data_IF_688287062641
#
_entry.id   IF_688287062641
#
_cell.length_a   1.000
_cell.length_b   1.000
_cell.length_c   1.000
_cell.angle_alpha   90.00
_cell.angle_beta   90.00
_cell.angle_gamma   90.00
#
_symmetry.space_group_name_H-M   'P 1'
#
loop_
_entity.id
_entity.type
_entity.pdbx_description
1 polymer ?
#
# COMPACT_ATOMS: atom_id res chain seq x y z
N UNK A 1 -8.26 22.83 23.03
CA UNK A 1 -8.93 22.08 22.78
C UNK A 1 -8.57 21.77 21.09
N UNK A 2 -7.49 21.56 20.46
CA UNK A 2 -6.95 21.87 18.98
C UNK A 2 -7.91 20.85 18.07
N UNK A 3 -9.25 21.45 17.46
CA UNK A 3 -9.56 20.45 16.34
C UNK A 3 -8.73 20.25 15.11
N UNK A 4 -7.56 18.65 15.16
CA UNK A 4 -7.15 18.24 14.12
C UNK A 4 -8.16 17.73 13.32
N UNK A 5 -7.76 18.06 12.01
CA UNK A 5 -8.84 17.31 11.23
C UNK A 5 -8.43 15.91 10.87
N UNK A 6 -9.13 15.07 11.66
CA UNK A 6 -9.24 13.76 11.61
C UNK A 6 -9.72 13.49 10.01
N UNK A 7 -8.41 12.52 9.75
CA UNK A 7 -8.27 12.07 8.17
C UNK A 7 -9.13 10.71 8.06
N UNK A 8 -10.15 11.09 8.21
CA UNK A 8 -11.43 9.94 8.30
C UNK A 8 -10.99 9.65 6.78
N UNK A 9 -10.88 8.67 6.21
CA UNK A 9 -11.29 7.66 5.53
C UNK A 9 -12.55 7.02 5.36
N UNK A 10 -13.22 7.41 4.18
CA UNK A 10 -14.22 6.15 4.20
C UNK A 10 -14.06 4.67 5.01
N UNK A 11 -15.25 4.26 5.58
CA UNK A 11 -14.53 3.10 6.26
C UNK A 11 -14.43 2.02 5.16
N UNK A 12 -15.44 2.29 4.05
CA UNK A 12 -15.36 1.49 2.91
C UNK A 12 -14.28 0.82 2.06
N UNK A 13 -13.68 2.50 1.93
CA UNK A 13 -12.27 1.70 1.65
C UNK A 13 -10.94 1.02 2.48
N UNK A 14 -11.05 1.56 4.24
CA UNK A 14 -10.47 0.41 4.50
C UNK A 14 -10.60 -0.90 4.91
N UNK A 15 -11.66 -1.25 4.48
CA UNK A 15 -12.21 -2.37 4.73
C UNK A 15 -11.70 -2.97 3.02
N UNK A 16 -11.63 -2.94 2.45
CA UNK A 16 -10.92 -3.04 0.89
C UNK A 16 -9.54 -3.35 1.26
N UNK A 17 -8.48 -3.13 2.53
CA UNK A 17 -7.46 -3.46 2.72
C UNK A 17 -6.87 -4.12 3.33
N UNK A 18 -6.42 -5.33 3.48
CA UNK A 18 -6.34 -6.44 4.41
C UNK A 18 -4.70 -6.17 4.87
N UNK A 19 -4.22 -6.31 5.77
CA UNK A 19 -2.62 -6.60 6.07
C UNK A 19 -2.10 -7.66 6.14
N UNK A 20 -1.00 -7.62 5.75
CA UNK A 20 -0.46 -9.17 5.48
C UNK A 20 0.15 -9.78 6.50
N UNK A 21 -0.54 -11.04 7.34
CA UNK A 21 0.05 -11.70 8.50
C UNK A 21 0.26 -12.70 8.19
N UNK A 22 1.33 -13.25 8.25
CA UNK A 22 1.63 -14.43 8.13
C UNK A 22 1.02 -15.76 9.19
N UNK A 23 0.76 -16.99 8.76
CA UNK A 23 0.69 -17.42 10.14
C UNK A 23 1.60 -18.41 11.15
N UNK A 24 2.78 -17.71 10.63
CA UNK A 24 4.57 -17.97 11.24
C UNK A 24 5.07 -16.76 11.24
N UNK A 25 6.20 -16.49 11.97
CA UNK A 25 7.10 -15.28 12.05
C UNK A 25 8.21 -15.50 10.70
N UNK A 26 7.45 -14.68 9.61
CA UNK A 26 8.45 -14.60 8.99
C UNK A 26 9.55 -13.20 8.61
N UNK A 27 10.11 -13.14 7.32
CA UNK A 27 11.40 -11.83 7.65
C UNK A 27 10.65 -10.77 7.02
N UNK A 28 9.50 -11.29 5.93
CA UNK A 28 8.44 -10.29 5.76
C UNK A 28 7.33 -9.92 6.30
N UNK A 29 7.31 -10.55 7.84
CA UNK A 29 6.10 -9.86 8.12
C UNK A 29 6.16 -8.40 8.54
N UNK A 30 7.26 -7.76 9.35
CA UNK A 30 7.15 -6.73 9.02
C UNK A 30 7.62 -5.07 8.27
N UNK A 31 7.61 -6.14 6.75
CA UNK A 31 7.71 -5.26 5.53
C UNK A 31 6.60 -4.29 5.14
N UNK A 32 5.54 -4.15 6.04
CA UNK A 32 4.34 -3.48 5.72
C UNK A 32 3.86 -3.87 3.94
N UNK A 33 3.37 -5.13 4.34
CA UNK A 33 3.00 -5.95 2.97
C UNK A 33 1.07 -5.69 2.81
N UNK A 34 0.51 -5.56 2.02
CA UNK A 34 -0.79 -5.84 1.97
C UNK A 34 -1.02 -6.66 1.45
N UNK A 35 -2.34 -7.97 1.44
CA UNK A 35 -3.02 -9.21 0.76
C UNK A 35 -3.34 -9.05 -0.85
N UNK A 36 -2.89 -9.28 -1.55
CA UNK A 36 -3.80 -9.27 -2.74
C UNK A 36 -3.92 -10.27 -3.23
N UNK A 37 -5.64 -9.95 -3.13
CA UNK A 37 -6.59 -10.96 -3.65
C UNK A 37 -6.45 -11.28 -4.66
N UNK A 38 -6.90 -12.79 -4.89
CA UNK A 38 -7.27 -13.55 -6.09
C UNK A 38 -8.39 -13.25 -7.39
N UNK A 39 -8.11 -12.62 -8.51
CA UNK A 39 -9.42 -11.94 -8.82
C UNK A 39 -9.46 -13.22 -10.33
N UNK A 40 -11.21 -13.27 -10.17
CA UNK A 40 -11.17 -14.70 -11.43
C UNK A 40 -11.00 -13.96 -12.65
N UNK A 41 -11.62 -12.24 -12.85
CA UNK A 41 -11.81 -12.15 -13.81
C UNK A 41 -10.26 -10.32 -14.24
N UNK A 42 -9.30 -10.64 -14.68
CA UNK A 42 -8.08 -10.00 -14.79
C UNK A 42 -8.80 -8.89 -15.73
N UNK A 43 -9.85 -8.25 -16.25
CA UNK A 43 -10.12 -6.96 -16.82
C UNK A 43 -10.69 -6.35 -15.93
N UNK A 44 -12.42 -6.79 -15.63
CA UNK A 44 -12.81 -5.85 -14.60
C UNK A 44 -12.10 -5.78 -13.18
N UNK A 45 -11.98 -7.12 -12.52
CA UNK A 45 -11.80 -7.51 -11.38
C UNK A 45 -10.08 -6.75 -11.08
N UNK A 46 -9.24 -6.90 -12.11
CA UNK A 46 -8.25 -6.29 -11.91
C UNK A 46 -7.73 -4.92 -12.09
N UNK A 47 -8.95 -4.32 -12.16
CA UNK A 47 -9.03 -3.21 -11.97
C UNK A 47 -9.49 -2.53 -10.57
N UNK A 48 -10.09 -3.01 -9.61
CA UNK A 48 -10.60 -3.07 -8.29
C UNK A 48 -9.42 -2.23 -7.85
N UNK A 49 -10.24 -1.32 -6.86
CA UNK A 49 -9.35 -0.56 -5.58
C UNK A 49 -8.72 -1.88 -5.22
N UNK A 50 -9.22 -2.99 -4.27
CA UNK A 50 -9.00 -3.90 -3.58
C UNK A 50 -7.88 -4.77 -4.06
N UNK A 51 -7.95 -5.33 -5.39
CA UNK A 51 -6.55 -5.89 -5.77
C UNK A 51 -5.43 -4.90 -6.63
N UNK A 52 -5.62 -3.28 -7.42
CA UNK A 52 -4.63 -2.91 -7.64
C UNK A 52 -3.49 -2.47 -6.35
N UNK A 53 -4.46 -1.25 -5.84
CA UNK A 53 -3.76 -0.54 -4.48
C UNK A 53 -2.96 -2.05 -3.65
N UNK A 54 -3.36 -2.60 -3.09
CA UNK A 54 -2.21 -4.03 -3.10
C UNK A 54 -1.35 -4.27 -3.66
N UNK A 55 -1.44 -4.35 -4.78
CA UNK A 55 -0.44 -4.70 -6.06
C UNK A 55 0.57 -3.74 -6.17
N UNK A 56 0.10 -2.58 -6.15
CA UNK A 56 0.71 -1.43 -6.49
C UNK A 56 2.02 -0.96 -5.50
N UNK A 57 1.04 -1.05 -4.28
CA UNK A 57 1.94 -1.09 -2.87
C UNK A 57 2.90 -2.11 -2.62
N UNK A 58 2.79 -3.07 -3.13
CA UNK A 58 3.86 -4.39 -2.62
C UNK A 58 5.24 -4.54 -3.85
N UNK A 59 4.78 -3.49 -4.91
CA UNK A 59 5.63 -3.16 -6.03
C UNK A 59 7.09 -1.95 -5.47
N UNK A 60 6.34 -1.51 -4.64
CA UNK A 60 7.62 -0.43 -4.16
C UNK A 60 8.98 -1.11 -3.44
N UNK A 61 9.67 -0.29 -3.32
CA UNK A 61 10.89 -0.43 -2.42
C UNK A 61 10.76 -0.89 -1.00
N UNK A 62 11.17 -1.30 -0.05
CA UNK A 62 11.18 -0.93 1.16
C UNK A 62 11.34 -0.01 1.99
N UNK A 63 12.40 0.77 1.79
CA UNK A 63 12.77 2.07 1.57
C UNK A 63 11.89 3.14 1.08
N UNK A 64 11.13 2.91 0.26
CA UNK A 64 9.81 4.10 -0.36
C UNK A 64 8.52 3.64 1.16
N UNK A 65 8.06 2.37 1.15
CA UNK A 65 6.76 1.99 1.84
C UNK A 65 7.36 2.22 3.33
N UNK A 66 8.61 1.87 4.02
CA UNK A 66 9.03 2.49 5.28
C UNK A 66 9.46 3.43 5.75
N UNK A 67 9.25 4.64 5.08
CA UNK A 67 8.97 5.84 5.09
C UNK A 67 8.02 6.70 6.56
N UNK A 68 8.95 7.34 7.55
CA UNK A 68 8.43 7.87 8.35
C UNK A 68 7.13 8.67 8.48
N UNK A 69 7.29 9.53 7.89
CA UNK A 69 6.81 10.51 7.41
C UNK A 69 5.76 10.38 5.83
N UNK A 70 4.66 10.94 5.52
CA UNK A 70 4.18 11.10 4.44
C UNK A 70 4.92 11.82 3.28
N UNK A 71 5.92 13.03 3.88
CA UNK A 71 6.52 13.80 2.85
C UNK A 71 7.98 13.05 2.40
N UNK A 72 8.64 12.28 3.05
CA UNK A 72 9.70 11.24 2.82
C UNK A 72 9.29 10.36 2.20
N UNK A 73 7.76 9.91 2.04
CA UNK A 73 7.31 8.64 1.41
C UNK A 73 7.36 9.50 -0.13
N UNK A 74 6.40 10.62 0.03
CA UNK A 74 6.27 11.42 -1.39
C UNK A 74 7.95 11.72 -2.02
N UNK A 75 8.31 12.19 -1.46
CA UNK A 75 9.99 12.24 -1.84
C UNK A 75 10.20 11.15 -2.33
N UNK A 76 10.78 10.16 -1.80
CA UNK A 76 11.48 8.55 -1.89
C UNK A 76 10.84 8.16 -3.29
N UNK A 77 9.09 8.07 -3.50
CA UNK A 77 8.55 7.75 -4.18
C UNK A 77 8.32 7.99 -6.04
N UNK A 78 9.04 9.42 -5.75
CA UNK A 78 8.96 10.30 -6.65
C UNK A 78 10.69 10.43 -7.31
N UNK A 79 12.07 9.85 -6.40
CA UNK A 79 13.13 9.44 -6.75
C UNK A 79 12.92 8.21 -7.47
N UNK A 80 12.37 7.60 -6.82
CA UNK A 80 12.15 5.99 -7.42
C UNK A 80 11.26 5.95 -8.90
N UNK A 81 10.39 6.39 -8.66
CA UNK A 81 9.49 6.62 -9.88
C UNK A 81 10.36 6.67 -11.41
N UNK A 82 11.35 8.05 -10.79
CA UNK A 82 12.00 8.79 -11.70
C UNK A 82 12.99 8.00 -12.52
N UNK A 83 13.44 7.47 -11.48
CA UNK A 83 14.96 6.82 -12.12
C UNK A 83 14.44 5.12 -12.37
N UNK A 84 13.11 4.90 -12.65
CA UNK A 84 12.95 3.34 -13.26
C UNK A 84 12.23 3.79 -14.38
N UNK A 85 12.12 5.23 -15.06
CA UNK A 85 11.19 5.96 -16.10
C UNK A 85 12.54 6.84 -17.03
N UNK A 86 13.45 6.48 -16.50
CA UNK A 86 14.47 7.31 -17.14
C UNK A 86 15.91 6.81 -16.58
#
# INVERSE_FOLDING_TARGET
LTNAPSRHLPMYLSSLLTRYNPPRSLRSQNSGLLVVPRIAKSTKGGRAFSHLAPKLWNSLPDGVRGSDTLTQFKCRLKTYLFSKAY
#
